data_IF_560842538622
#
_entry.id   IF_560842538622
#
_cell.length_a   1.000
_cell.length_b   1.000
_cell.length_c   1.000
_cell.angle_alpha   90.00
_cell.angle_beta   90.00
_cell.angle_gamma   90.00
#
_symmetry.space_group_name_H-M   'P 1'
#
loop_
_entity.id
_entity.type
_entity.pdbx_description
1 polymer ?
#
# COMPACT_ATOMS: atom_id res chain seq x y z
N UNK A 1 24.26 -11.08 -17.09
CA UNK A 1 24.09 -9.21 -16.99
C UNK A 1 22.40 -9.06 -17.74
N UNK A 2 22.40 -9.51 -18.61
CA UNK A 2 21.03 -9.46 -19.58
C UNK A 2 20.11 -10.17 -19.23
N UNK A 3 19.83 -11.64 -18.46
CA UNK A 3 19.26 -12.04 -17.68
C UNK A 3 18.46 -11.00 -16.55
N UNK A 4 19.56 -10.93 -15.65
CA UNK A 4 19.35 -10.54 -14.43
C UNK A 4 18.74 -9.04 -14.33
N UNK A 5 19.10 -8.01 -15.17
CA UNK A 5 18.00 -7.33 -15.79
C UNK A 5 16.68 -7.58 -16.20
N UNK A 6 16.71 -8.46 -16.74
CA UNK A 6 14.99 -9.08 -17.17
C UNK A 6 14.42 -9.56 -15.91
N UNK A 7 14.94 -10.05 -15.08
CA UNK A 7 14.20 -10.27 -13.53
C UNK A 7 13.91 -8.91 -13.03
N UNK A 8 14.49 -7.93 -12.88
CA UNK A 8 14.46 -6.57 -12.35
C UNK A 8 13.10 -5.95 -13.32
N UNK A 9 13.11 -5.92 -14.64
CA UNK A 9 11.60 -5.77 -15.09
C UNK A 9 10.75 -6.24 -15.22
N UNK A 10 10.87 -7.72 -14.86
CA UNK A 10 9.53 -8.81 -14.59
C UNK A 10 9.14 -8.13 -13.36
N UNK A 11 9.91 -8.09 -12.44
CA UNK A 11 9.81 -7.39 -11.14
C UNK A 11 8.93 -6.02 -10.97
N UNK A 12 9.50 -5.56 -11.68
CA UNK A 12 8.67 -3.70 -11.64
C UNK A 12 7.90 -4.15 -12.30
N UNK A 13 7.27 -4.87 -13.64
CA UNK A 13 6.06 -5.12 -14.23
C UNK A 13 4.64 -5.85 -13.14
N UNK A 14 5.29 -6.88 -12.57
CA UNK A 14 3.98 -6.52 -11.44
C UNK A 14 3.71 -6.01 -10.13
N UNK A 15 4.52 -5.47 -10.08
CA UNK A 15 4.82 -4.12 -8.96
C UNK A 15 3.23 -3.10 -9.32
N UNK A 16 4.10 -2.77 -10.51
CA UNK A 16 2.97 -1.78 -11.09
C UNK A 16 1.84 -2.33 -11.51
N UNK A 17 1.65 -3.41 -11.92
CA UNK A 17 0.28 -4.52 -12.23
C UNK A 17 -0.25 -4.63 -10.99
N UNK A 18 -0.09 -4.64 -9.79
CA UNK A 18 -0.56 -4.53 -8.33
C UNK A 18 -1.28 -3.29 -8.02
N UNK A 19 -0.32 -2.34 -8.21
CA UNK A 19 -0.70 -0.76 -8.25
C UNK A 19 -2.09 -0.50 -8.87
N UNK A 20 -1.88 -0.81 -10.29
CA UNK A 20 -3.15 -0.71 -10.85
C UNK A 20 -4.46 -1.21 -10.75
N UNK A 21 -4.15 -2.50 -10.61
CA UNK A 21 -5.41 -4.05 -10.31
C UNK A 21 -5.89 -3.52 -9.08
N UNK A 22 -4.86 -3.79 -8.02
CA UNK A 22 -5.54 -3.63 -6.36
C UNK A 22 -5.67 -2.30 -5.81
N UNK A 23 -6.79 -2.08 -5.24
CA UNK A 23 -7.30 -0.77 -4.35
C UNK A 23 -6.20 -0.61 -3.32
N UNK A 24 -6.40 -1.86 -2.43
CA UNK A 24 -5.54 -2.38 -1.35
C UNK A 24 -4.00 -1.60 -1.07
N UNK A 25 -3.01 -2.60 -2.26
CA UNK A 25 -1.60 -2.06 -3.26
C UNK A 25 -1.82 -0.38 -3.01
N UNK A 26 -3.02 0.28 -3.31
CA UNK A 26 -2.33 1.85 -3.64
C UNK A 26 -2.75 2.50 -2.28
N UNK A 27 -3.95 2.01 -1.40
CA UNK A 27 -4.27 1.87 0.14
C UNK A 27 -2.76 2.33 1.10
N UNK A 28 -2.46 1.20 0.90
CA UNK A 28 -1.22 0.96 1.42
C UNK A 28 -0.09 2.05 1.12
N UNK A 29 0.76 1.80 -0.06
CA UNK A 29 1.43 3.06 -1.23
C UNK A 29 1.37 4.53 -0.57
N UNK A 30 0.03 4.84 -0.83
CA UNK A 30 -0.18 6.62 -0.23
C UNK A 30 0.10 6.58 1.28
N UNK A 31 -0.37 5.47 2.24
CA UNK A 31 0.13 5.77 4.00
C UNK A 31 1.43 5.65 3.90
N UNK A 32 2.10 4.84 3.13
CA UNK A 32 3.51 4.79 3.32
C UNK A 32 4.00 5.83 2.37
N UNK A 33 3.89 6.82 1.48
CA UNK A 33 4.50 7.73 0.89
C UNK A 33 4.05 8.93 2.03
N UNK A 34 2.63 8.79 2.27
CA UNK A 34 2.64 9.93 4.13
C UNK A 34 3.46 10.16 4.63
N UNK A 35 3.66 8.97 5.48
CA UNK A 35 4.21 8.67 6.75
C UNK A 35 5.46 8.81 6.44
N UNK A 36 6.52 8.74 5.60
CA UNK A 36 7.99 9.03 4.76
C UNK A 36 7.87 10.25 5.09
N UNK A 37 6.87 10.99 3.96
CA UNK A 37 6.78 12.40 4.12
C UNK A 37 7.14 13.28 5.55
N UNK A 38 5.85 12.64 6.09
CA UNK A 38 6.06 13.49 7.66
C UNK A 38 7.51 12.72 8.65
N UNK A 39 8.25 11.44 8.51
CA UNK A 39 9.56 11.42 9.22
C UNK A 39 10.63 11.87 8.52
N UNK A 40 10.64 12.42 7.14
CA UNK A 40 11.68 12.23 6.54
C UNK A 40 11.65 14.17 6.21
N UNK A 41 10.99 14.72 5.86
CA UNK A 41 10.62 16.81 5.50
C UNK A 41 10.48 17.11 6.91
N UNK A 42 9.89 16.56 7.63
CA UNK A 42 9.14 17.20 9.16
C UNK A 42 9.84 16.63 10.50
N UNK A 43 10.10 17.63 11.30
CA UNK A 43 10.81 17.17 12.40
C UNK A 43 10.05 17.10 14.06
N UNK A 44 8.49 16.57 13.69
CA UNK A 44 7.78 17.06 14.28
C UNK A 44 7.94 15.28 15.41
N UNK A 45 8.04 14.09 14.54
CA UNK A 45 8.04 12.56 15.60
C UNK A 45 9.28 12.55 15.86
N UNK A 46 9.79 11.83 17.04
CA UNK A 46 11.26 11.84 17.44
C UNK A 46 11.58 10.22 17.16
N UNK A 47 11.83 9.67 16.07
CA UNK A 47 12.36 8.50 15.62
C UNK A 47 13.53 7.79 15.41
N UNK A 48 14.23 7.01 16.31
CA UNK A 48 15.47 6.73 16.33
C UNK A 48 15.86 5.59 15.04
N UNK A 49 16.87 5.23 14.39
CA UNK A 49 17.46 4.27 13.41
C UNK A 49 16.78 3.50 13.41
N UNK A 50 16.56 2.88 14.59
CA UNK A 50 15.68 1.27 14.81
C UNK A 50 14.44 1.36 14.81
N UNK A 51 14.16 2.35 15.20
CA UNK A 51 11.85 2.18 15.18
C UNK A 51 11.78 2.35 13.88
N UNK A 52 12.78 3.27 13.38
CA UNK A 52 12.47 4.01 11.29
C UNK A 52 12.64 2.34 10.42
N UNK A 53 13.78 1.58 10.81
CA UNK A 53 14.00 0.49 10.44
C UNK A 53 12.90 -0.62 10.66
N UNK A 54 12.24 -0.35 11.82
CA UNK A 54 11.16 -1.41 12.50
C UNK A 54 9.89 -0.79 11.17
N UNK A 55 9.60 0.02 11.03
CA UNK A 55 8.48 0.91 10.45
C UNK A 55 8.57 0.34 8.91
N UNK A 56 10.20 0.75 8.50
CA UNK A 56 10.17 0.23 6.96
C UNK A 56 9.97 -1.21 6.64
N UNK A 57 10.31 -2.33 7.76
CA UNK A 57 10.28 -3.59 7.61
C UNK A 57 8.48 -3.82 7.76
N UNK A 58 7.75 -3.62 8.64
CA UNK A 58 6.41 -3.72 8.76
C UNK A 58 5.49 -3.33 7.45
N UNK A 59 6.30 -2.04 6.76
CA UNK A 59 5.40 -1.77 5.72
C UNK A 59 6.11 -2.19 4.61
N UNK A 60 6.76 -2.85 4.49
CA UNK A 60 7.30 -4.04 3.47
C UNK A 60 6.99 -5.28 3.30
N UNK A 61 6.45 -5.43 4.51
CA UNK A 61 5.92 -6.67 4.77
C UNK A 61 4.42 -6.64 4.22
N UNK A 62 3.49 -5.77 4.62
CA UNK A 62 1.99 -5.23 3.94
C UNK A 62 2.51 -5.37 2.95
N UNK A 63 3.27 -4.61 1.86
CA UNK A 63 3.18 -4.28 0.53
C UNK A 63 3.90 -6.09 -0.36
N UNK A 64 4.74 -6.38 0.22
CA UNK A 64 4.86 -8.29 -0.16
C UNK A 64 3.48 -8.66 -0.14
N UNK A 65 3.01 -8.72 1.03
CA UNK A 65 1.66 -9.58 1.34
C UNK A 65 0.73 -9.08 0.48
N UNK A 66 0.45 -7.75 -0.42
CA UNK A 66 -0.35 -7.21 -0.90
C UNK A 66 0.00 -8.23 -2.96
N UNK A 67 1.35 -8.25 -2.67
CA UNK A 67 1.69 -9.13 -4.48
C UNK A 67 1.25 -10.08 -4.09
N UNK A 68 1.77 -11.18 -2.96
CA UNK A 68 1.84 -12.58 -2.94
C UNK A 68 0.19 -12.52 -3.05
N UNK A 69 -0.94 -12.04 -2.55
CA UNK A 69 -2.70 -11.98 -2.50
C UNK A 69 -2.59 -12.07 -3.46
N UNK A 70 -2.03 -11.16 -4.48
CA UNK A 70 -2.38 -10.97 -5.72
C UNK A 70 -1.79 -12.01 -6.78
N UNK A 71 -0.54 -12.57 -6.90
CA UNK A 71 0.01 -13.52 -7.47
C UNK A 71 -1.17 -14.79 -6.97
N UNK A 72 -1.58 -14.66 -6.14
CA UNK A 72 -2.55 -15.96 -5.49
C UNK A 72 -3.88 -15.71 -6.13
N UNK A 73 -4.76 -15.08 -6.36
CA UNK A 73 -5.74 -14.59 -6.56
C UNK A 73 -5.79 -14.73 -8.67
N UNK A 74 -4.67 -14.10 -9.11
CA UNK A 74 -4.12 -14.74 -10.47
C UNK A 74 -4.46 -16.04 -10.53
N UNK A 75 -3.23 -16.59 -9.63
CA UNK A 75 -3.29 -18.24 -9.99
C UNK A 75 -4.41 -19.08 -9.70
N UNK A 76 -5.32 -18.81 -8.83
CA UNK A 76 -6.77 -19.16 -8.23
C UNK A 76 -7.67 -19.09 -9.74
N UNK A 77 -7.51 -17.91 -9.97
CA UNK A 77 -8.60 -17.12 -11.25
C UNK A 77 -8.53 -18.17 -12.26
N UNK A 78 -7.16 -18.76 -12.83
CA UNK A 78 -6.91 -19.51 -13.70
C UNK A 78 -7.01 -20.46 -14.01
N UNK A 79 -7.48 -21.23 -12.51
CA UNK A 79 -7.73 -22.40 -12.16
C UNK A 79 -9.18 -22.38 -12.11
N UNK A 80 -10.04 -21.60 -11.86
CA UNK A 80 -11.49 -21.43 -12.12
C UNK A 80 -12.03 -21.72 -12.92
N UNK A 81 -11.54 -20.99 -13.85
CA UNK A 81 -12.15 -20.69 -15.42
C UNK A 81 -11.59 -22.31 -16.13
N UNK A 82 -10.99 -23.19 -15.42
CA UNK A 82 -11.21 -24.33 -16.16
C UNK A 82 -11.34 -25.63 -15.95
N UNK A 83 -12.32 -25.95 -15.02
CA UNK A 83 -12.87 -26.35 -13.83
C UNK A 83 -14.32 -25.93 -12.75
N UNK A 84 -14.73 -27.59 -12.59
CA UNK A 84 -16.24 -27.64 -12.57
C UNK A 84 -16.46 -26.80 -10.12
N UNK A 85 -17.87 -26.64 -10.24
CA UNK A 85 -18.25 -26.10 -8.84
C UNK A 85 -17.47 -26.76 -7.35
N UNK A 86 -16.84 -27.90 -7.48
CA UNK A 86 -15.83 -28.56 -6.46
C UNK A 86 -14.94 -27.85 -5.71
N UNK A 87 -14.35 -27.28 -7.30
CA UNK A 87 -13.40 -26.22 -7.21
C UNK A 87 -12.94 -24.94 -6.12
N UNK A 88 -14.44 -24.62 -6.81
CA UNK A 88 -14.98 -22.82 -5.70
C UNK A 88 -14.72 -22.84 -4.25
N UNK A 89 -14.51 -24.23 -3.58
CA UNK A 89 -14.68 -23.74 -2.49
C UNK A 89 -13.39 -23.53 -1.89
N UNK A 90 -12.44 -24.61 -2.43
CA UNK A 90 -10.89 -24.54 -1.85
C UNK A 90 -10.59 -23.26 -2.69
N UNK A 91 -10.37 -22.79 -4.30
CA UNK A 91 -10.34 -21.58 -4.79
C UNK A 91 -10.62 -20.26 -3.59
N UNK A 92 -12.37 -20.30 -3.55
CA UNK A 92 -12.84 -19.07 -2.24
C UNK A 92 -11.49 -19.55 -0.68
N UNK A 93 -11.23 -20.46 -0.07
CA UNK A 93 -10.29 -20.78 1.15
C UNK A 93 -8.87 -20.25 0.77
N UNK A 94 -8.55 -20.36 -1.01
CA UNK A 94 -7.12 -20.11 -0.84
C UNK A 94 -7.14 -18.23 -0.72
N UNK A 95 -7.84 -17.97 -1.32
CA UNK A 95 -8.18 -16.15 -1.79
C UNK A 95 -8.22 -15.45 -0.41
N UNK A 96 -9.44 -16.15 0.64
CA UNK A 96 -9.49 -15.70 1.89
C UNK A 96 -8.67 -15.92 2.85
N UNK A 97 -7.74 -16.92 2.90
CA UNK A 97 -6.29 -17.14 3.47
C UNK A 97 -5.05 -16.38 2.96
N UNK A 98 -4.90 -15.64 1.62
CA UNK A 98 -4.20 -15.23 1.50
C UNK A 98 -4.70 -13.75 1.50
N UNK A 99 -5.81 -13.42 1.45
CA UNK A 99 -6.65 -11.82 1.67
C UNK A 99 -6.04 -11.79 3.40
N UNK A 100 -6.48 -12.64 4.41
CA UNK A 100 -5.58 -13.25 5.52
C UNK A 100 -4.82 -12.48 6.28
N UNK A 101 -3.75 -13.27 5.38
CA UNK A 101 -2.25 -12.68 5.37
C UNK A 101 -2.07 -11.86 5.88
N UNK A 102 -2.53 -10.53 4.20
CA UNK A 102 -2.55 -9.18 4.23
C UNK A 102 -2.82 -8.72 5.80
N UNK A 103 -4.38 -8.92 5.84
CA UNK A 103 -4.86 -8.22 7.04
C UNK A 103 -4.07 -8.41 7.87
N UNK A 104 -3.53 -9.56 8.16
CA UNK A 104 -3.17 -9.52 9.78
C UNK A 104 -1.46 -8.62 9.57
N UNK A 105 -0.98 -8.79 8.67
CA UNK A 105 0.08 -7.99 8.41
C UNK A 105 -0.15 -6.32 8.52
N UNK A 106 -1.02 -6.02 8.35
CA UNK A 106 -1.63 -4.49 8.06
C UNK A 106 -1.84 -4.33 9.74
N UNK A 107 -2.98 -4.99 10.21
CA UNK A 107 -3.06 -4.79 12.23
C UNK A 107 -1.55 -4.61 12.29
N UNK A 108 -0.83 -5.26 12.23
CA UNK A 108 0.32 -5.56 12.81
C UNK A 108 1.52 -4.18 12.53
N UNK A 109 1.03 -4.07 10.85
CA UNK A 109 1.82 -2.34 10.67
C UNK A 109 1.23 -1.38 11.32
N UNK A 110 -0.14 -1.34 11.90
CA UNK A 110 -0.28 -0.03 12.51
C UNK A 110 -0.11 -0.22 13.83
N UNK A 111 -0.06 -1.40 14.80
CA UNK A 111 0.31 -1.66 15.90
C UNK A 111 1.61 -0.73 16.68
N UNK A 112 2.58 -1.37 15.30
CA UNK A 112 3.86 -0.62 15.47
C UNK A 112 4.25 0.86 14.96
N UNK A 113 3.17 1.38 13.99
CA UNK A 113 2.82 2.52 13.84
C UNK A 113 2.24 3.41 15.12
N UNK A 114 1.24 3.07 15.73
CA UNK A 114 1.02 3.76 16.96
C UNK A 114 1.91 3.41 18.03
N UNK A 115 2.43 2.37 18.16
CA UNK A 115 3.86 2.55 19.31
C UNK A 115 4.85 3.15 19.16
N UNK A 116 4.97 3.44 18.05
CA UNK A 116 5.81 4.76 17.65
C UNK A 116 6.02 5.87 17.48
N UNK A 117 4.91 6.23 16.62
CA UNK A 117 4.42 7.65 16.17
C UNK A 117 3.52 7.98 17.24
N UNK A 118 3.06 7.39 17.88
CA UNK A 118 2.04 7.83 18.67
C UNK A 118 2.29 8.51 20.28
N UNK A 119 3.29 9.94 20.00
CA UNK A 119 3.20 10.90 20.86
C UNK A 119 3.07 12.25 20.21
N UNK A 120 2.23 12.47 21.73
CA UNK A 120 0.89 13.89 21.88
C UNK A 120 1.48 14.92 21.46
N UNK A 121 3.15 15.03 21.35
CA UNK A 121 3.46 16.42 21.57
C UNK A 121 3.81 16.49 20.27
N UNK A 122 4.21 15.39 19.81
CA UNK A 122 4.22 15.70 17.69
C UNK A 122 3.34 15.45 17.17
N UNK A 123 1.86 15.25 17.73
CA UNK A 123 0.57 15.92 16.81
C UNK A 123 -0.25 17.29 17.13
N UNK A 124 0.90 17.88 18.89
CA UNK A 124 0.47 19.51 19.04
C UNK A 124 0.96 19.90 18.22
N UNK A 125 2.30 19.75 17.87
CA UNK A 125 3.58 20.52 16.96
C UNK A 125 2.94 20.47 15.68
N UNK A 126 2.12 19.41 15.03
CA UNK A 126 2.02 19.11 13.24
C UNK A 126 0.73 20.02 13.43
N UNK A 127 -0.37 20.32 14.46
CA UNK A 127 -1.63 20.45 14.16
C UNK A 127 -1.19 21.83 14.47
N UNK A 128 -0.51 22.35 15.41
CA UNK A 128 0.15 23.98 15.32
C UNK A 128 0.63 24.53 14.13
N UNK A 129 1.30 23.70 13.43
CA UNK A 129 2.20 23.88 12.56
C UNK A 129 0.60 23.95 11.16
N UNK A 130 0.12 23.36 10.87
CA UNK A 130 -0.78 23.74 9.55
C UNK A 130 -2.04 24.77 10.03
N UNK A 131 -2.17 25.22 11.51
CA UNK A 131 -3.02 26.45 11.72
C UNK A 131 -2.17 27.84 11.52
N UNK A 132 -0.83 27.96 11.82
CA UNK A 132 0.02 28.76 11.42
C UNK A 132 0.29 28.75 9.99
N UNK A 133 0.41 27.55 8.84
CA UNK A 133 0.91 27.89 7.85
C UNK A 133 -0.55 27.27 7.25
N UNK A 134 -1.39 28.05 6.78
CA UNK A 134 -2.32 27.66 5.59
C UNK A 134 -2.50 27.57 4.35
N UNK A 135 -1.26 28.11 3.74
CA UNK A 135 -0.73 27.61 2.44
C UNK A 135 -0.37 26.15 2.54
N UNK A 136 0.35 25.57 3.71
CA UNK A 136 0.51 24.17 3.34
C UNK A 136 -0.34 23.27 4.38
N UNK A 137 -1.45 23.44 4.55
CA UNK A 137 -3.20 23.44 4.89
C UNK A 137 -3.83 23.02 3.53
N UNK A 138 -3.63 23.59 2.68
CA UNK A 138 -4.28 23.53 1.31
C UNK A 138 -3.69 22.97 0.64
N UNK A 139 -2.54 22.64 0.79
CA UNK A 139 -1.48 21.37 -0.49
C UNK A 139 -1.85 20.40 0.71
N UNK A 140 -1.75 20.40 1.30
CA UNK A 140 -2.30 18.84 2.49
C UNK A 140 -3.62 18.76 2.16
N UNK A 141 -4.38 18.83 1.99
CA UNK A 141 -6.14 19.10 1.54
C UNK A 141 -6.29 18.14 0.35
N UNK A 142 -5.82 19.71 -0.76
CA UNK A 142 -5.65 19.00 -2.15
C UNK A 142 -4.49 17.60 -2.59
N UNK A 143 -3.46 17.30 -1.95
CA UNK A 143 -2.61 15.69 -1.77
C UNK A 143 -3.59 14.79 -1.08
N UNK A 144 -4.64 15.28 -0.43
CA UNK A 144 -5.66 14.06 0.21
C UNK A 144 -6.41 13.80 -0.76
N UNK A 145 -7.09 14.60 -1.65
CA UNK A 145 -8.16 14.91 -2.66
C UNK A 145 -7.56 13.61 -3.96
N UNK A 146 -6.25 14.30 -4.17
CA UNK A 146 -5.93 13.94 -4.92
C UNK A 146 -5.27 11.96 -4.87
N UNK A 147 -5.03 12.06 -3.75
CA UNK A 147 -5.03 10.61 -3.15
C UNK A 147 -6.01 9.85 -3.05
N UNK A 148 -7.29 10.34 -2.58
CA UNK A 148 -8.53 9.89 -2.23
C UNK A 148 -8.96 9.22 -3.93
N UNK A 149 -8.89 10.21 -5.12
CA UNK A 149 -9.18 10.24 -6.34
C UNK A 149 -8.11 8.64 -6.64
N UNK A 150 -6.63 8.91 -7.07
CA UNK A 150 -5.98 7.79 -7.00
C UNK A 150 -6.46 6.23 -6.56
N UNK A 151 -6.43 6.57 -5.13
CA UNK A 151 -6.81 5.19 -4.29
C UNK A 151 -8.77 4.76 -5.46
N UNK A 152 -9.05 5.20 -5.02
CA UNK A 152 -10.65 4.98 -6.10
C UNK A 152 -11.07 4.22 -7.31
N UNK A 153 -9.81 5.48 -8.20
CA UNK A 153 -9.78 5.23 -9.44
C UNK A 153 -9.12 4.51 -10.40
N UNK A 154 -8.11 4.75 -9.77
CA UNK A 154 -6.78 4.01 -10.23
C UNK A 154 -6.27 4.46 -11.11
N UNK A 155 -4.82 4.39 -11.64
CA UNK A 155 -4.29 5.13 -12.50
C UNK A 155 -4.63 4.80 -13.96
N UNK A 156 -5.24 3.85 -13.90
CA UNK A 156 -5.85 3.42 -15.46
C UNK A 156 -6.99 4.61 -16.24
N UNK A 157 -7.88 4.86 -15.37
CA UNK A 157 -9.09 5.68 -15.23
C UNK A 157 -8.54 6.89 -15.14
N UNK A 158 -7.35 7.44 -14.08
CA UNK A 158 -7.00 8.96 -14.65
C UNK A 158 -6.51 8.96 -15.72
N UNK A 159 -5.85 7.82 -16.40
CA UNK A 159 -5.20 8.66 -17.54
C UNK A 159 -6.01 8.54 -18.80
N UNK A 160 -7.26 8.32 -18.46
CA UNK A 160 -8.91 7.76 -19.72
C UNK A 160 -8.48 6.60 -20.23
N UNK A 161 -7.34 5.82 -19.80
CA UNK A 161 -7.14 3.97 -20.51
C UNK A 161 -8.43 3.32 -20.18
N UNK A 162 -9.14 2.66 -20.84
CA UNK A 162 -10.46 1.71 -20.74
C UNK A 162 -9.38 0.54 -20.39
N UNK A 163 -9.89 0.01 -18.93
CA UNK A 163 -9.82 -0.99 -18.77
C UNK A 163 -9.83 -2.27 -19.44
N UNK A 164 -8.98 -2.60 -20.03
CA UNK A 164 -9.19 -3.86 -20.76
C UNK A 164 -9.17 -5.23 -20.14
N UNK A 165 -10.72 -5.76 -19.62
CA UNK A 165 -11.02 -7.07 -19.23
C UNK A 165 -9.61 -7.94 -19.91
N UNK A 166 -9.12 -8.47 -18.95
CA UNK A 166 -8.34 -9.71 -19.35
C UNK A 166 -9.24 -10.64 -18.78
#
# INVERSE_FOLDING_TARGET
MKDLLKSFVFAANGIVMCIRQERNMRIHLVCTVYMYCYLLIYDFFEVSRTQFAIIFIANAAVMAGELVNTAVEAAVNLIEEKHSEKYNNLAKIAKDTAAGAVLISAVFAVAVGIAILGQPEAFKALFSYYRENISMLIVLILSLVLSTVFIFAGPDKMLGKARKKQ
#
